data_IF_732688248058
#
_entry.id   IF_732688248058
#
_cell.length_a   1.000
_cell.length_b   1.000
_cell.length_c   1.000
_cell.angle_alpha   90.00
_cell.angle_beta   90.00
_cell.angle_gamma   90.00
#
_symmetry.space_group_name_H-M   'P 1'
#
loop_
_entity.id
_entity.type
_entity.pdbx_description
1 polymer ?
#
# COMPACT_ATOMS: atom_id res chain seq x y z
N UNK A 1 13.94 -0.16 2.58
CA UNK A 1 13.32 0.85 2.04
C UNK A 1 13.21 1.75 2.99
N UNK A 2 13.86 2.98 3.43
CA UNK A 2 12.68 4.18 4.51
C UNK A 2 11.60 4.68 3.52
N UNK A 3 10.79 5.31 3.97
CA UNK A 3 9.96 5.01 3.41
C UNK A 3 9.73 6.87 2.75
N UNK A 4 10.45 7.88 2.70
CA UNK A 4 10.40 8.92 1.95
C UNK A 4 11.30 8.27 0.98
N UNK A 5 11.60 7.59 0.72
CA UNK A 5 12.66 6.99 -0.33
C UNK A 5 11.73 6.49 -1.40
N UNK A 6 10.68 5.43 -0.54
CA UNK A 6 9.99 4.20 -1.04
C UNK A 6 8.53 5.34 -1.67
N UNK A 7 8.47 6.24 -1.01
CA UNK A 7 7.43 7.42 -1.75
C UNK A 7 7.65 7.98 -3.23
N UNK A 8 9.03 8.26 -2.70
CA UNK A 8 9.34 9.07 -4.40
C UNK A 8 9.52 8.27 -5.05
N UNK A 9 9.90 7.04 -5.37
CA UNK A 9 9.55 6.00 -6.11
C UNK A 9 8.37 5.72 -6.35
N UNK A 10 7.35 5.48 -5.61
CA UNK A 10 5.97 5.05 -6.39
C UNK A 10 5.54 6.47 -7.49
N UNK A 11 5.97 7.53 -7.20
CA UNK A 11 5.54 8.52 -8.19
C UNK A 11 6.03 8.16 -9.68
N UNK A 12 6.94 7.09 -9.90
CA UNK A 12 7.54 6.40 -11.03
C UNK A 12 6.33 5.65 -11.61
N UNK A 13 5.44 4.94 -10.73
CA UNK A 13 4.49 3.97 -11.47
C UNK A 13 2.80 3.89 -10.97
N UNK A 14 2.36 5.03 -10.78
CA UNK A 14 1.18 6.03 -10.62
C UNK A 14 0.66 6.69 -10.00
N UNK A 15 -0.31 6.88 -9.73
CA UNK A 15 -0.85 8.00 -8.72
C UNK A 15 -1.08 7.78 -7.23
N UNK A 16 -0.31 8.14 -6.70
CA UNK A 16 0.10 8.42 -4.78
C UNK A 16 -1.61 8.94 -4.31
N UNK A 17 -2.10 8.16 -3.59
CA UNK A 17 -3.64 7.98 -3.01
C UNK A 17 -3.60 8.00 -1.11
N UNK A 18 -4.87 8.50 -0.61
CA UNK A 18 -4.50 8.61 0.74
C UNK A 18 -5.54 7.40 0.74
N UNK A 19 -5.80 6.19 2.20
CA UNK A 19 -6.38 5.27 2.23
C UNK A 19 -7.78 5.66 1.47
N UNK A 20 -8.89 6.71 2.01
CA UNK A 20 -10.35 6.88 1.82
C UNK A 20 -10.29 6.70 0.53
N UNK A 21 -9.67 7.71 -0.75
CA UNK A 21 -9.47 7.99 -1.76
C UNK A 21 -9.34 5.96 -3.06
N UNK A 22 -8.62 5.16 -2.26
CA UNK A 22 -8.40 4.08 -2.69
C UNK A 22 -9.51 3.39 -2.57
N UNK A 23 -10.33 3.45 -0.90
CA UNK A 23 -11.53 2.53 -0.57
C UNK A 23 -12.84 3.24 -1.43
N UNK A 24 -12.70 4.54 -1.80
CA UNK A 24 -13.89 5.15 -2.61
C UNK A 24 -14.02 4.63 -4.00
N UNK A 25 -12.75 4.55 -4.32
CA UNK A 25 -12.38 3.72 -5.84
C UNK A 25 -12.51 2.18 -5.96
N UNK A 26 -12.63 1.03 -4.90
CA UNK A 26 -12.49 -0.27 -5.01
C UNK A 26 -13.80 -0.16 -4.69
N UNK A 27 -14.74 0.58 -3.98
CA UNK A 27 -15.96 0.82 -4.03
C UNK A 27 -16.59 0.80 -5.30
N UNK A 28 -16.33 1.62 -5.94
CA UNK A 28 -16.70 1.87 -7.10
C UNK A 28 -16.64 1.07 -8.39
N UNK A 29 -15.47 0.60 -8.12
CA UNK A 29 -15.60 -0.80 -8.80
C UNK A 29 -15.97 -2.14 -8.35
N UNK A 30 -16.66 -2.04 -7.45
CA UNK A 30 -17.55 -3.23 -7.06
C UNK A 30 -16.51 -4.17 -6.15
N UNK A 31 -15.38 -3.61 -5.63
CA UNK A 31 -14.67 -4.48 -5.10
C UNK A 31 -14.93 -4.15 -3.13
N UNK A 32 -14.89 -5.41 -2.62
CA UNK A 32 -15.79 -5.60 -0.96
C UNK A 32 -13.97 -5.98 -0.26
N UNK A 33 -12.86 -5.61 -0.59
CA UNK A 33 -11.68 -6.29 -0.11
C UNK A 33 -10.27 -5.62 -0.18
N UNK A 34 -9.90 -4.82 0.82
CA UNK A 34 -8.48 -4.26 0.51
C UNK A 34 -7.47 -4.70 1.61
N UNK A 35 -6.20 -4.57 1.01
CA UNK A 35 -4.89 -5.09 1.79
C UNK A 35 -4.71 -3.55 2.19
N UNK A 36 -4.22 -3.78 4.14
CA UNK A 36 -3.73 -2.69 4.56
C UNK A 36 -2.19 -3.32 5.50
N UNK A 37 -1.39 -2.59 5.40
CA UNK A 37 -0.67 -2.44 6.30
C UNK A 37 -0.54 -3.47 7.29
N UNK A 38 0.07 -4.28 7.85
CA UNK A 38 -0.05 -4.76 8.81
C UNK A 38 1.38 -5.40 9.51
N UNK A 39 2.17 -5.87 8.84
CA UNK A 39 3.33 -6.15 9.59
C UNK A 39 4.44 -5.36 8.91
N UNK A 40 5.57 -5.34 9.25
CA UNK A 40 6.89 -4.48 9.16
C UNK A 40 7.80 -5.78 8.54
N UNK A 41 8.40 -5.97 7.85
CA UNK A 41 9.68 -6.74 7.22
C UNK A 41 10.92 -6.50 7.33
N UNK A 42 10.77 -5.30 7.73
CA UNK A 42 12.58 -4.81 7.99
C UNK A 42 12.45 -5.37 9.32
N UNK A 43 11.45 -4.73 10.77
CA UNK A 43 12.25 -4.58 11.93
C UNK A 43 11.12 -5.73 12.96
N UNK A 44 10.09 -6.34 11.99
CA UNK A 44 9.26 -7.29 12.98
C UNK A 44 8.71 -7.13 14.13
N UNK A 45 8.55 -5.83 14.48
CA UNK A 45 7.93 -5.23 15.52
C UNK A 45 6.76 -4.92 15.44
N UNK A 46 6.12 -4.41 13.90
CA UNK A 46 4.72 -3.92 13.84
C UNK A 46 3.84 -5.05 13.70
N UNK A 47 2.52 -5.22 14.08
CA UNK A 47 1.67 -6.42 14.23
C UNK A 47 -0.04 -6.03 14.24
N UNK A 48 -0.18 -4.29 12.92
CA UNK A 48 -1.59 -4.15 12.76
C UNK A 48 -1.16 -2.81 12.27
N UNK A 49 -2.54 -2.34 11.49
CA UNK A 49 -2.37 -1.31 11.00
C UNK A 49 -2.05 0.33 11.88
N UNK A 50 -2.31 -0.16 13.29
CA UNK A 50 -1.87 1.29 13.81
C UNK A 50 -0.60 0.67 14.15
N UNK A 51 0.47 0.20 14.30
CA UNK A 51 1.78 0.29 13.86
C UNK A 51 2.23 1.33 13.12
N UNK A 52 1.77 1.92 12.28
CA UNK A 52 2.25 2.58 10.68
C UNK A 52 1.20 4.12 10.48
N UNK A 53 2.12 4.84 10.49
CA UNK A 53 1.68 6.11 10.21
C UNK A 53 1.82 6.63 8.55
N UNK A 54 1.31 7.61 8.24
CA UNK A 54 1.80 8.41 6.62
C UNK A 54 1.08 7.15 5.70
N UNK A 55 0.13 6.41 6.19
CA UNK A 55 -0.74 5.09 5.01
C UNK A 55 -0.92 5.91 3.59
N UNK A 56 -0.09 5.61 2.46
CA UNK A 56 -0.80 6.21 1.17
C UNK A 56 -0.67 4.87 0.03
N UNK A 57 -1.19 4.86 -0.94
CA UNK A 57 -1.46 4.03 -1.56
C UNK A 57 -0.92 4.48 -2.85
N UNK A 58 -0.14 3.35 -4.04
CA UNK A 58 -0.18 3.70 -5.19
C UNK A 58 -1.01 3.10 -6.52
N UNK A 59 -1.92 3.61 -6.94
CA UNK A 59 -2.44 3.04 -7.64
C UNK A 59 -1.93 2.71 -9.37
N UNK A 60 -2.02 1.74 -9.46
CA UNK A 60 -0.94 1.76 -10.63
C UNK A 60 -1.73 2.14 -11.99
N UNK A 61 -1.32 3.20 -12.97
CA UNK A 61 -2.00 3.68 -13.88
C UNK A 61 -1.04 3.82 -14.83
N UNK A 62 -1.69 3.92 -16.16
CA UNK A 62 -1.41 3.77 -17.72
C UNK A 62 -0.10 2.29 -17.79
N UNK A 63 1.10 2.95 -18.46
CA UNK A 63 2.52 1.73 -18.69
C UNK A 63 3.26 1.68 -17.99
N UNK A 64 3.37 0.45 -16.73
CA UNK A 64 4.13 0.72 -15.52
C UNK A 64 5.28 -0.91 -15.34
N UNK A 65 6.02 -0.38 -14.88
CA UNK A 65 6.85 -1.96 -14.47
C UNK A 65 6.10 -2.45 -13.44
N UNK A 66 5.52 -3.47 -14.01
CA UNK A 66 4.54 -4.48 -12.97
C UNK A 66 5.55 -5.10 -12.29
N UNK A 67 6.49 -5.59 -12.83
CA UNK A 67 6.98 -7.04 -11.79
C UNK A 67 7.84 -5.94 -11.17
N UNK A 68 8.26 -4.98 -11.21
CA UNK A 68 9.24 -3.92 -10.42
C UNK A 68 8.32 -3.35 -9.29
N UNK A 69 6.90 -3.10 -9.73
CA UNK A 69 6.00 -2.51 -9.05
C UNK A 69 5.49 -3.14 -7.54
N UNK A 70 5.49 -4.90 -8.33
CA UNK A 70 4.55 -5.81 -7.17
C UNK A 70 6.03 -6.08 -6.05
N UNK A 71 7.58 -6.04 -6.85
CA UNK A 71 8.63 -6.43 -5.75
C UNK A 71 8.80 -5.56 -4.79
N UNK A 72 8.16 -3.74 -5.19
CA UNK A 72 8.77 -2.62 -4.03
C UNK A 72 7.32 -2.55 -3.31
N UNK A 73 6.05 -2.70 -4.03
CA UNK A 73 5.04 -2.01 -2.95
C UNK A 73 3.86 -3.48 -2.97
N UNK A 74 4.43 -4.81 -3.24
CA UNK A 74 3.35 -5.69 -3.36
C UNK A 74 1.95 -4.98 -4.32
N UNK A 75 0.67 -5.93 -4.48
CA UNK A 75 0.12 -5.86 -5.34
C UNK A 75 -1.18 -6.21 -4.67
N UNK A 76 -1.70 -5.27 -4.28
CA UNK A 76 -3.32 -5.49 -3.69
C UNK A 76 -4.09 -5.38 -4.93
N UNK A 77 -5.50 -6.51 -5.33
CA UNK A 77 -6.29 -6.06 -5.98
C UNK A 77 -7.34 -7.33 -6.64
N UNK A 78 -8.57 -7.17 -6.85
CA UNK A 78 -9.27 -7.59 -8.21
C UNK A 78 -9.40 -6.68 -9.27
N UNK A 79 -10.67 -5.81 -9.21
CA UNK A 79 -10.77 -4.76 -9.99
C UNK A 79 -10.08 -3.87 -10.56
N UNK A 80 -9.22 -3.29 -9.33
CA UNK A 80 -8.27 -1.88 -9.25
C UNK A 80 -6.74 -2.59 -8.88
N UNK A 81 -5.26 -2.16 -9.64
CA UNK A 81 -4.15 -2.78 -9.04
C UNK A 81 -3.62 -1.48 -8.40
N UNK A 82 -3.18 -2.14 -7.10
CA UNK A 82 -2.45 -1.43 -6.25
C UNK A 82 -1.62 -1.57 -5.29
N UNK A 83 -0.48 -0.36 -4.45
CA UNK A 83 0.47 -0.79 -3.83
C UNK A 83 0.36 0.03 -2.50
N UNK A 84 1.29 -0.78 -1.08
CA UNK A 84 0.98 0.13 -0.22
C UNK A 84 2.23 0.54 0.06
N UNK A 85 1.92 1.56 0.89
CA UNK A 85 3.42 2.89 1.57
C UNK A 85 3.12 3.11 2.78
N UNK A 86 3.82 3.00 3.61
CA UNK A 86 3.36 3.26 5.01
C UNK A 86 4.77 3.25 5.75
N UNK A 87 4.90 4.31 6.70
CA UNK A 87 6.03 4.46 7.44
C UNK A 87 5.90 3.35 8.74
N UNK A 88 6.22 2.61 9.14
CA UNK A 88 6.64 1.57 10.05
C UNK A 88 6.97 2.70 11.50
N UNK A 89 6.50 2.67 12.61
CA UNK A 89 6.53 3.41 13.77
C UNK A 89 7.50 3.43 14.52
N UNK A 90 7.86 2.29 14.42
CA UNK A 90 9.60 1.92 15.28
C UNK A 90 11.01 1.91 14.57
N UNK A 91 10.62 2.17 12.96
CA UNK A 91 11.94 1.89 12.59
C UNK A 91 11.86 2.70 11.43
N UNK A 92 11.28 3.38 10.66
CA UNK A 92 10.66 4.55 9.69
C UNK A 92 10.86 3.76 8.57
N UNK A 93 10.75 2.75 8.21
CA UNK A 93 10.60 1.80 6.89
C UNK A 93 9.68 1.52 6.56
N UNK A 94 9.35 1.18 4.72
CA UNK A 94 8.39 0.75 4.52
C UNK A 94 8.17 -0.77 3.75
N UNK A 95 9.09 -1.51 4.56
CA UNK A 95 8.60 -3.08 4.03
C UNK A 95 7.63 -3.81 4.23
N UNK A 96 6.19 -3.89 3.95
CA UNK A 96 5.18 -4.07 4.52
C UNK A 96 4.94 -5.27 4.02
N UNK A 97 3.93 -5.79 5.45
CA UNK A 97 3.50 -7.13 5.17
C UNK A 97 2.12 -6.78 4.79
N UNK A 98 1.17 -7.37 4.04
CA UNK A 98 -0.24 -6.49 3.75
C UNK A 98 -1.07 -7.71 4.41
N UNK A 99 -2.34 -7.38 5.24
CA UNK A 99 -3.38 -8.35 5.13
C UNK A 99 -4.42 -7.66 5.01
N UNK A 100 -5.33 -9.03 4.25
CA UNK A 100 -7.22 -8.50 3.85
C UNK A 100 -8.16 -7.94 4.99
N UNK A 101 -8.37 -6.94 4.30
CA UNK A 101 -9.56 -6.71 5.56
C UNK A 101 -10.57 -5.79 4.25
N UNK A 102 -12.16 -6.42 4.69
CA UNK A 102 -13.25 -6.08 4.24
C UNK A 102 -13.94 -4.76 4.30
N UNK A 103 -14.22 -3.78 3.38
CA UNK A 103 -14.67 -2.91 3.47
C UNK A 103 -16.06 -2.10 4.06
N UNK A 104 -16.85 -3.02 4.29
CA UNK A 104 -17.87 -3.08 4.92
C UNK A 104 -18.10 -3.11 6.21
N UNK A 105 -16.69 -2.43 6.87
CA UNK A 105 -16.69 -2.89 8.40
C UNK A 105 -16.96 -1.41 9.30
#
# INVERSE_FOLDING_TARGET
MKYEKKLKRAKEFGKIVTEGELLDRLKQAGDYQYFHPYGCLNCRKAHGKRDFEKIRYVLYEGRYNERKASKLFGVGGGSISYGSIAKCKFCGHSEIYPEPSSLDR
#
